data_IF_959357134091
#
_entry.id   IF_959357134091
#
_cell.length_a   1.000
_cell.length_b   1.000
_cell.length_c   1.000
_cell.angle_alpha   90.00
_cell.angle_beta   90.00
_cell.angle_gamma   90.00
#
_symmetry.space_group_name_H-M   'P 1'
#
loop_
_entity.id
_entity.type
_entity.pdbx_description
1 polymer ?
#
# COMPACT_ATOMS: atom_id res chain seq x y z
N UNK A 1 -0.53 -5.07 14.66
CA UNK A 1 0.46 -3.85 14.76
C UNK A 1 0.09 -3.07 13.30
N UNK A 2 -0.38 -3.87 12.08
CA UNK A 2 -0.45 -3.83 10.37
C UNK A 2 0.83 -3.57 10.25
N UNK A 3 1.85 -4.51 10.21
CA UNK A 3 3.09 -3.75 9.82
C UNK A 3 3.93 -4.33 8.45
N UNK A 4 4.52 -4.35 7.73
CA UNK A 4 5.08 -4.74 6.29
C UNK A 4 6.94 -4.84 6.55
N UNK A 5 7.28 -5.69 5.58
CA UNK A 5 8.47 -6.01 5.36
C UNK A 5 8.58 -5.42 3.83
N UNK A 6 9.37 -4.48 3.77
CA UNK A 6 9.84 -3.95 2.58
C UNK A 6 11.37 -4.14 1.39
N UNK A 7 11.21 -4.33 0.46
CA UNK A 7 12.58 -3.97 -0.09
C UNK A 7 12.61 -2.64 -0.38
N UNK A 8 14.18 -2.26 0.05
CA UNK A 8 13.99 -0.48 -1.01
C UNK A 8 14.82 -0.61 -1.93
N UNK A 9 14.65 0.60 -2.86
CA UNK A 9 15.60 0.18 -4.12
C UNK A 9 17.03 0.33 -4.16
N UNK A 10 17.45 0.81 -3.43
CA UNK A 10 18.85 1.33 -3.36
C UNK A 10 19.60 0.04 -2.48
N UNK A 11 18.64 -0.99 -1.70
CA UNK A 11 19.83 -2.38 -1.30
C UNK A 11 19.86 -3.18 -2.45
N UNK A 12 20.83 -3.63 -2.24
CA UNK A 12 21.32 -4.37 -3.35
C UNK A 12 22.02 -5.69 -2.99
N UNK A 13 21.55 -5.92 -1.58
CA UNK A 13 22.30 -7.24 -0.68
C UNK A 13 20.85 -7.95 -0.22
N UNK A 14 19.61 -7.72 -0.29
CA UNK A 14 18.58 -7.88 0.09
C UNK A 14 17.38 -8.85 -1.13
N UNK A 15 16.96 -9.77 -0.42
CA UNK A 15 17.09 -11.04 -1.70
C UNK A 15 15.09 -10.56 -1.91
N UNK A 16 14.14 -9.65 -1.67
CA UNK A 16 13.00 -9.42 -1.77
C UNK A 16 12.03 -10.11 -0.76
N UNK A 17 12.59 -10.31 0.22
CA UNK A 17 12.33 -11.88 0.98
C UNK A 17 12.00 -11.28 2.70
N UNK A 18 11.54 -12.12 3.38
CA UNK A 18 11.14 -11.63 4.71
C UNK A 18 12.40 -11.52 5.51
N UNK A 19 14.20 -11.35 5.34
CA UNK A 19 14.36 -10.76 5.92
C UNK A 19 15.55 -10.02 5.12
N UNK A 20 15.17 -9.20 4.41
CA UNK A 20 15.27 -7.73 3.71
C UNK A 20 15.29 -6.80 4.45
N UNK A 21 14.19 -6.86 5.84
CA UNK A 21 14.01 -5.42 6.61
C UNK A 21 13.69 -5.35 7.76
N UNK A 22 13.03 -4.53 8.33
CA UNK A 22 12.98 -4.97 9.82
C UNK A 22 11.34 -4.91 9.77
N UNK A 23 10.32 -4.34 10.18
CA UNK A 23 8.91 -4.33 10.38
C UNK A 23 8.55 -3.36 10.44
N UNK A 24 8.16 -2.31 9.32
CA UNK A 24 7.95 -0.63 9.31
C UNK A 24 6.41 -0.99 9.60
N UNK A 25 5.54 0.14 10.42
CA UNK A 25 4.76 0.60 10.69
C UNK A 25 3.71 1.41 9.34
N UNK A 26 2.77 1.05 9.19
CA UNK A 26 1.65 2.03 8.56
C UNK A 26 1.04 2.64 8.81
N UNK A 27 0.98 3.69 7.77
CA UNK A 27 0.29 5.05 8.43
C UNK A 27 -1.62 4.46 7.85
N UNK A 28 -2.35 4.83 8.60
CA UNK A 28 -3.98 5.04 8.76
C UNK A 28 -4.32 6.07 8.24
N UNK A 29 -5.27 6.47 7.22
CA UNK A 29 -6.00 7.41 6.77
C UNK A 29 -7.21 7.57 8.76
N UNK A 30 -7.16 6.85 9.74
CA UNK A 30 -8.11 6.75 10.67
C UNK A 30 -7.58 5.63 11.87
N UNK A 31 -7.05 5.53 12.35
CA UNK A 31 -6.47 4.58 13.57
C UNK A 31 -6.81 4.89 15.17
N UNK A 32 -8.00 4.29 16.12
CA UNK A 32 -8.55 4.53 17.23
C UNK A 32 -7.77 3.57 18.05
N UNK A 33 -8.25 3.38 19.45
CA UNK A 33 -8.45 2.86 20.14
C UNK A 33 -9.32 1.09 19.83
N UNK A 34 -8.97 0.34 18.73
CA UNK A 34 -9.29 -0.56 18.60
C UNK A 34 -10.99 -0.44 17.29
N UNK A 35 -10.82 0.99 17.01
CA UNK A 35 -11.53 1.18 15.78
C UNK A 35 -10.80 2.36 14.66
N UNK A 36 -11.26 2.79 13.52
CA UNK A 36 -10.46 3.17 11.97
C UNK A 36 -10.84 2.31 10.82
N UNK A 37 -9.99 2.60 10.09
CA UNK A 37 -9.79 2.02 8.85
C UNK A 37 -8.50 1.34 8.24
N UNK A 38 -8.04 0.21 8.01
CA UNK A 38 -6.96 -0.26 8.11
C UNK A 38 -7.13 -1.03 6.27
N UNK A 39 -5.97 -0.78 5.58
CA UNK A 39 -5.89 -1.37 4.33
C UNK A 39 -4.13 -1.67 4.37
N UNK A 40 -3.96 -3.14 4.65
CA UNK A 40 -2.50 -3.40 4.80
C UNK A 40 -2.40 -3.84 3.02
N UNK A 41 -0.76 -2.83 2.96
CA UNK A 41 0.18 -3.08 1.42
C UNK A 41 0.33 -4.67 1.56
N UNK A 42 -0.07 -5.18 0.30
CA UNK A 42 0.42 -6.74 0.00
C UNK A 42 1.58 -6.86 -0.46
N UNK A 43 2.36 -7.97 -0.68
CA UNK A 43 3.56 -7.94 -1.38
C UNK A 43 3.38 -8.12 -2.60
N UNK A 44 4.43 -7.51 -3.40
CA UNK A 44 4.75 -6.51 -4.87
C UNK A 44 3.86 -5.30 -4.82
N UNK A 45 3.20 -5.15 -3.78
CA UNK A 45 2.81 -3.20 -4.13
C UNK A 45 3.59 -2.21 -3.66
N UNK A 46 3.76 -1.03 -4.33
CA UNK A 46 5.13 0.16 -4.16
C UNK A 46 3.95 1.06 -3.25
N UNK A 47 5.14 1.05 -2.35
CA UNK A 47 4.45 1.85 -1.12
C UNK A 47 5.55 3.15 -0.71
N UNK A 48 5.46 4.13 -0.58
CA UNK A 48 6.11 5.24 -0.21
C UNK A 48 6.36 5.31 1.46
N UNK A 49 7.80 4.88 1.35
CA UNK A 49 8.31 5.21 2.96
C UNK A 49 8.85 6.36 3.02
N UNK A 50 8.68 7.26 4.29
CA UNK A 50 8.69 8.26 5.27
C UNK A 50 9.71 7.93 6.10
N UNK A 51 11.02 8.56 6.81
CA UNK A 51 11.76 8.53 7.71
C UNK A 51 11.70 9.19 8.61
N UNK A 52 11.57 8.88 9.97
CA UNK A 52 11.11 10.01 11.08
C UNK A 52 12.57 10.81 11.50
N UNK A 53 11.83 12.22 11.62
CA UNK A 53 13.05 12.96 11.95
C UNK A 53 14.33 13.06 10.39
N UNK A 54 13.77 12.56 9.13
CA UNK A 54 14.83 12.46 8.05
C UNK A 54 15.72 10.94 8.17
N UNK A 55 15.67 9.91 9.73
CA UNK A 55 16.54 9.15 10.11
C UNK A 55 16.27 7.99 9.30
N UNK A 56 17.05 7.05 8.62
CA UNK A 56 17.00 5.97 7.50
C UNK A 56 16.26 4.81 8.60
N UNK A 57 17.08 4.82 9.85
CA UNK A 57 16.96 3.63 10.70
C UNK A 57 15.41 3.76 11.43
N UNK A 58 14.39 4.47 10.74
CA UNK A 58 13.16 4.61 11.14
C UNK A 58 11.84 4.72 10.18
N UNK A 59 12.17 3.91 9.63
CA UNK A 59 10.97 4.00 8.25
C UNK A 59 9.59 3.73 8.71
N UNK A 60 8.73 4.11 8.24
CA UNK A 60 7.67 4.22 8.31
C UNK A 60 6.62 4.50 7.16
N UNK A 61 5.95 3.38 6.59
CA UNK A 61 4.64 3.81 5.35
C UNK A 61 4.01 4.70 5.46
N UNK A 62 3.95 5.34 4.48
CA UNK A 62 3.14 6.71 4.81
C UNK A 62 2.13 6.89 3.49
N UNK A 63 2.11 5.88 2.32
CA UNK A 63 1.43 5.71 1.38
C UNK A 63 1.54 4.55 0.42
N UNK A 64 0.69 4.49 -0.53
CA UNK A 64 0.87 3.22 -1.43
C UNK A 64 1.02 3.90 -3.10
N UNK A 65 1.44 3.60 -4.11
CA UNK A 65 1.53 4.07 -5.33
C UNK A 65 1.35 3.34 -6.43
N UNK A 66 0.34 3.69 -7.33
CA UNK A 66 0.56 2.97 -8.92
C UNK A 66 1.56 3.24 -9.60
N UNK A 67 1.80 2.36 -10.76
CA UNK A 67 2.76 2.22 -11.49
C UNK A 67 2.80 1.61 -12.62
N UNK A 68 3.40 0.90 -13.99
CA UNK A 68 3.03 0.43 -15.13
C UNK A 68 2.66 -0.81 -14.49
N UNK A 69 2.78 -1.69 -13.79
CA UNK A 69 2.45 -3.24 -13.38
C UNK A 69 1.00 -3.00 -12.47
N UNK A 70 1.58 -2.77 -11.65
CA UNK A 70 0.19 -2.12 -10.42
C UNK A 70 -0.63 -0.87 -11.10
N UNK A 71 -1.53 -1.47 -12.17
CA UNK A 71 -2.40 0.06 -12.67
C UNK A 71 -3.34 0.22 -11.93
N UNK A 72 -3.92 1.66 -11.87
CA UNK A 72 -5.25 2.37 -11.74
C UNK A 72 -6.76 1.09 -11.48
N UNK A 73 -7.55 1.17 -10.89
CA UNK A 73 -8.55 0.24 -10.62
C UNK A 73 -9.19 0.34 -12.13
N UNK A 74 -9.11 1.63 -12.38
CA UNK A 74 -9.77 1.72 -13.73
C UNK A 74 -9.55 2.75 -14.87
N UNK A 75 -9.34 2.97 -15.96
CA UNK A 75 -8.27 3.50 -17.34
C UNK A 75 -8.84 5.04 -16.92
N UNK A 76 -7.84 5.71 -16.79
CA UNK A 76 -7.43 7.67 -16.83
C UNK A 76 -6.78 7.36 -18.16
N UNK A 77 -7.64 8.85 -18.28
CA UNK A 77 -7.96 9.94 -17.59
C UNK A 77 -9.58 9.54 -18.23
N UNK A 78 -10.19 8.72 -18.48
CA UNK A 78 -11.58 8.27 -19.10
C UNK A 78 -12.47 7.99 -17.80
N UNK A 79 -12.62 7.48 -16.80
CA UNK A 79 -12.82 7.30 -15.67
C UNK A 79 -12.50 8.49 -14.43
N UNK A 80 -11.92 9.62 -14.85
CA UNK A 80 -11.86 10.94 -13.97
C UNK A 80 -12.26 11.22 -13.12
N UNK A 81 -13.95 11.18 -13.04
CA UNK A 81 -15.24 11.39 -11.97
C UNK A 81 -15.43 10.26 -11.09
N UNK A 82 -14.82 8.91 -11.41
CA UNK A 82 -14.88 8.25 -10.44
C UNK A 82 -13.93 7.99 -8.83
N UNK A 83 -14.77 7.88 -7.54
CA UNK A 83 -14.29 7.46 -6.66
C UNK A 83 -14.26 6.09 -6.08
N UNK A 84 -13.21 5.67 -5.80
CA UNK A 84 -13.47 3.62 -5.74
C UNK A 84 -12.25 3.55 -4.04
N UNK A 85 -13.24 2.65 -3.61
CA UNK A 85 -12.28 1.64 -2.72
C UNK A 85 -12.66 0.01 -3.13
N UNK A 86 -11.88 -0.49 -4.08
CA UNK A 86 -12.00 -1.83 -4.78
C UNK A 86 -11.02 -2.38 -3.77
N UNK A 87 -11.00 -3.77 -3.45
CA UNK A 87 -10.17 -4.61 -3.22
C UNK A 87 -9.81 -5.96 -4.05
N UNK A 88 -9.44 -6.93 -3.45
CA UNK A 88 -8.48 -8.09 -4.35
C UNK A 88 -9.08 -9.27 -3.23
N UNK A 89 -9.83 -10.35 -4.05
CA UNK A 89 -9.85 -11.61 -2.91
C UNK A 89 -8.41 -12.69 -3.38
N UNK A 90 -8.42 -13.21 -1.72
CA UNK A 90 -6.66 -13.79 -1.49
C UNK A 90 -7.17 -15.24 -0.49
N UNK A 91 -6.36 -16.45 -0.90
CA UNK A 91 -4.98 -16.26 -2.17
C UNK A 91 -5.52 -16.24 -3.55
N UNK A 92 -4.62 -15.97 -4.42
CA UNK A 92 -5.29 -16.17 -5.99
C UNK A 92 -6.39 -15.33 -6.58
N UNK A 93 -6.24 -14.27 -6.27
CA UNK A 93 -7.28 -13.33 -6.66
C UNK A 93 -7.99 -13.66 -8.11
N UNK A 94 -9.74 -13.88 -7.66
CA UNK A 94 -10.54 -14.23 -8.84
C UNK A 94 -11.49 -13.26 -8.36
N UNK A 95 -12.15 -12.58 -7.72
CA UNK A 95 -13.24 -11.42 -7.39
C UNK A 95 -12.36 -10.47 -6.55
N UNK A 96 -13.32 -9.50 -6.07
CA UNK A 96 -13.27 -8.17 -5.40
C UNK A 96 -14.70 -7.85 -4.54
N UNK A 97 -14.69 -7.18 -3.85
CA UNK A 97 -15.29 -6.13 -3.12
C UNK A 97 -14.97 -4.87 -3.74
N UNK A 98 -16.22 -3.67 -3.79
CA UNK A 98 -15.76 -2.64 -4.40
C UNK A 98 -17.16 -1.39 -3.52
N UNK A 99 -16.07 -0.22 -3.39
CA UNK A 99 -17.15 0.83 -3.15
C UNK A 99 -16.96 1.85 -3.78
N UNK A 100 -18.12 2.15 -5.10
CA UNK A 100 -17.45 3.33 -6.35
C UNK A 100 -18.46 4.21 -5.97
N UNK A 101 -18.16 5.37 -5.98
CA UNK A 101 -18.64 6.95 -6.06
C UNK A 101 -18.48 7.60 -7.70
N UNK A 102 -19.18 8.02 -8.20
CA UNK A 102 -19.57 8.61 -10.15
C UNK A 102 -20.22 9.72 -9.87
N UNK A 103 -19.43 10.81 -10.14
CA UNK A 103 -19.60 12.09 -9.77
C UNK A 103 -20.11 12.55 -11.76
N UNK A 104 -20.95 11.63 -12.24
CA UNK A 104 -21.08 12.39 -14.04
C UNK A 104 -22.31 12.87 -13.63
#
# INVERSE_FOLDING_TARGET
YGRVKVQFFWDRLGQADDNTSCWLRVASNWGGKRYGGVAIPRVGMEVLVGFLEGDPDQPLVTGCLYHSENRVPYELPQNKTRSVFKTDSYPGGGGFNELRLADR
#
